data_IF_889847286744
#
_entry.id   IF_889847286744
#
_cell.length_a   1.000
_cell.length_b   1.000
_cell.length_c   1.000
_cell.angle_alpha   90.00
_cell.angle_beta   90.00
_cell.angle_gamma   90.00
#
_symmetry.space_group_name_H-M   'P 1'
#
loop_
_entity.id
_entity.type
_entity.pdbx_description
1 polymer ?
#
# COMPACT_ATOMS: atom_id res chain seq x y z
N UNK A 1 -2.06 -16.98 35.10
CA UNK A 1 -2.95 -16.26 33.91
C UNK A 1 -4.07 -16.34 34.38
N UNK A 2 -5.06 -15.10 34.41
CA UNK A 2 -6.40 -15.17 34.18
C UNK A 2 -7.31 -14.96 32.76
N UNK A 3 -7.59 -16.91 32.60
CA UNK A 3 -8.43 -16.88 31.08
C UNK A 3 -9.99 -15.58 31.20
N UNK A 4 -9.57 -15.15 30.46
CA UNK A 4 -10.40 -13.63 30.32
C UNK A 4 -11.11 -14.52 28.93
N UNK A 5 -12.42 -14.82 28.59
CA UNK A 5 -13.66 -15.14 27.99
C UNK A 5 -13.88 -14.08 27.06
N UNK A 6 -13.66 -13.59 25.94
CA UNK A 6 -14.53 -12.45 25.26
C UNK A 6 -15.73 -12.91 24.84
N UNK A 7 -16.78 -12.49 25.50
CA UNK A 7 -18.20 -12.41 24.87
C UNK A 7 -18.48 -11.85 23.74
N UNK A 8 -18.57 -12.74 22.51
CA UNK A 8 -18.79 -12.24 21.48
C UNK A 8 -19.98 -12.17 21.08
N UNK A 9 -21.05 -11.01 20.04
CA UNK A 9 -22.40 -11.23 19.41
C UNK A 9 -21.93 -11.16 18.42
N UNK A 10 -21.68 -12.54 17.73
CA UNK A 10 -22.17 -12.79 16.57
C UNK A 10 -22.74 -12.25 15.25
N UNK A 11 -24.27 -12.31 15.81
CA UNK A 11 -24.90 -11.92 15.20
C UNK A 11 -24.75 -9.92 14.52
N UNK A 12 -24.06 -9.39 15.80
CA UNK A 12 -23.95 -7.77 15.48
C UNK A 12 -22.35 -7.96 15.04
N UNK A 13 -21.34 -8.26 14.93
CA UNK A 13 -20.54 -8.67 13.92
C UNK A 13 -20.24 -8.52 12.68
N UNK A 14 -21.63 -9.64 12.46
CA UNK A 14 -21.40 -9.91 10.78
C UNK A 14 -22.42 -8.40 10.42
N UNK A 15 -23.55 -7.65 11.31
CA UNK A 15 -24.13 -6.47 11.05
C UNK A 15 -23.44 -5.63 10.97
N UNK A 16 -21.95 -5.32 11.38
CA UNK A 16 -20.81 -4.22 11.22
C UNK A 16 -20.34 -4.64 10.27
N UNK A 17 -19.79 -5.67 9.68
CA UNK A 17 -18.95 -6.06 8.49
C UNK A 17 -20.00 -6.16 7.71
N UNK A 18 -21.22 -6.54 7.63
CA UNK A 18 -22.34 -5.80 6.05
C UNK A 18 -22.23 -4.34 6.16
N UNK A 19 -22.56 -3.82 7.12
CA UNK A 19 -22.58 -2.04 6.58
C UNK A 19 -21.10 -1.59 6.54
N UNK A 20 -19.76 -2.06 6.71
CA UNK A 20 -18.41 -1.94 6.25
C UNK A 20 -18.58 -2.09 4.73
N UNK A 21 -19.16 -3.25 4.18
CA UNK A 21 -19.22 -3.36 2.66
C UNK A 21 -20.15 -3.09 2.11
N UNK A 22 -20.97 -1.78 2.76
CA UNK A 22 -21.88 -1.35 2.08
C UNK A 22 -23.02 -1.74 1.74
N UNK A 23 -23.36 -3.39 2.05
CA UNK A 23 -24.04 -4.29 1.09
C UNK A 23 -25.97 -4.44 1.87
N UNK A 24 -26.52 -4.66 1.05
CA UNK A 24 -28.17 -4.18 1.96
C UNK A 24 -28.12 -5.68 2.61
N UNK A 25 -29.22 -5.51 3.69
CA UNK A 25 -29.39 -7.11 3.92
C UNK A 25 -30.42 -7.70 3.11
N UNK A 26 -30.97 -7.66 2.33
CA UNK A 26 -31.38 -8.60 0.95
C UNK A 26 -30.07 -8.71 -0.01
N UNK A 27 -29.42 -8.45 0.07
CA UNK A 27 -27.71 -8.73 -0.69
C UNK A 27 -27.36 -9.70 -0.05
N UNK A 28 -27.11 -9.09 1.05
CA UNK A 28 -26.90 -10.71 2.10
C UNK A 28 -27.02 -11.98 1.88
N UNK A 29 -28.27 -11.55 2.34
CA UNK A 29 -29.31 -13.19 1.79
C UNK A 29 -29.38 -13.99 0.61
N UNK A 30 -29.38 -13.00 -0.22
CA UNK A 30 -28.85 -13.88 -1.30
C UNK A 30 -27.54 -14.47 -1.61
N UNK A 31 -26.54 -13.65 -0.99
CA UNK A 31 -25.20 -14.63 -0.94
C UNK A 31 -24.84 -15.77 -0.01
N UNK A 32 -25.63 -15.60 1.23
CA UNK A 32 -26.00 -16.74 1.82
C UNK A 32 -27.20 -17.88 1.50
N UNK A 33 -27.43 -17.31 0.18
CA UNK A 33 -28.76 -18.11 0.28
C UNK A 33 -29.82 -18.73 1.12
N UNK A 34 -30.18 -17.73 1.79
CA UNK A 34 -31.38 -17.48 2.83
C UNK A 34 -32.13 -16.25 2.41
N UNK A 35 -34.01 -16.68 2.70
CA UNK A 35 -34.73 -15.42 2.55
C UNK A 35 -34.17 -14.45 3.73
N UNK A 36 -34.48 -12.94 2.83
CA UNK A 36 -34.19 -11.59 3.78
C UNK A 36 -35.13 -11.67 5.16
N UNK A 37 -36.66 -12.45 5.54
CA UNK A 37 -37.00 -12.66 6.86
C UNK A 37 -35.63 -13.28 8.07
N UNK A 38 -35.11 -14.52 7.51
CA UNK A 38 -34.26 -15.00 8.08
C UNK A 38 -32.67 -14.38 7.97
N UNK A 39 -32.04 -13.51 7.68
CA UNK A 39 -31.26 -12.54 7.63
C UNK A 39 -31.31 -11.93 8.80
N UNK A 40 -32.69 -11.30 9.17
CA UNK A 40 -33.04 -9.92 10.21
C UNK A 40 -32.73 -11.24 11.24
N UNK A 41 -33.29 -12.46 11.94
CA UNK A 41 -33.12 -13.11 12.71
C UNK A 41 -31.77 -13.65 13.04
N UNK A 42 -30.85 -13.51 11.33
CA UNK A 42 -29.20 -14.34 11.75
C UNK A 42 -28.65 -12.71 12.58
N UNK A 43 -29.04 -11.59 12.22
CA UNK A 43 -28.66 -10.34 12.92
C UNK A 43 -28.68 -10.08 14.19
N UNK A 44 -29.49 -10.61 14.51
CA UNK A 44 -30.38 -10.82 16.23
C UNK A 44 -30.17 -11.50 16.93
N UNK A 45 -29.70 -12.62 16.60
CA UNK A 45 -28.52 -13.42 17.26
C UNK A 45 -27.27 -13.53 17.60
N UNK A 46 -26.77 -13.96 19.14
CA UNK A 46 -25.90 -14.23 19.31
C UNK A 46 -24.96 -15.04 19.24
N UNK A 47 -25.71 -16.21 18.86
CA UNK A 47 -25.29 -17.61 18.67
C UNK A 47 -25.32 -17.88 17.05
N UNK A 48 -24.39 -18.49 16.65
CA UNK A 48 -24.26 -19.16 15.03
C UNK A 48 -24.06 -20.43 14.94
N UNK A 49 -24.55 -21.20 14.02
CA UNK A 49 -24.38 -22.64 13.97
C UNK A 49 -22.86 -22.68 13.05
N UNK A 50 -22.29 -22.94 13.27
CA UNK A 50 -20.44 -23.69 12.73
C UNK A 50 -20.27 -23.20 11.36
N UNK A 51 -21.21 -24.34 10.84
CA UNK A 51 -21.24 -23.96 9.26
C UNK A 51 -21.77 -23.09 8.51
N UNK A 52 -23.49 -22.42 9.28
CA UNK A 52 -23.81 -20.79 8.85
C UNK A 52 -22.36 -19.87 8.84
N UNK A 53 -22.02 -20.11 9.93
CA UNK A 53 -20.95 -19.21 10.22
C UNK A 53 -19.75 -19.07 9.12
N UNK A 54 -19.39 -20.39 8.96
CA UNK A 54 -18.61 -20.83 7.83
C UNK A 54 -19.18 -20.02 6.36
N UNK A 55 -20.04 -19.99 6.36
CA UNK A 55 -21.33 -19.75 4.83
C UNK A 55 -21.02 -18.23 4.70
N UNK A 56 -21.45 -17.54 5.96
CA UNK A 56 -21.49 -15.90 6.27
C UNK A 56 -20.28 -15.19 6.27
N UNK A 57 -18.82 -16.25 6.47
CA UNK A 57 -17.47 -15.50 6.43
C UNK A 57 -16.95 -15.86 4.87
N UNK A 58 -17.18 -16.71 4.32
CA UNK A 58 -17.48 -16.52 2.75
C UNK A 58 -18.05 -15.59 1.93
N UNK A 59 -19.11 -15.52 2.26
CA UNK A 59 -19.83 -14.67 1.83
C UNK A 59 -19.42 -13.04 2.13
N UNK A 60 -19.16 -12.45 2.79
CA UNK A 60 -18.54 -11.58 3.77
C UNK A 60 -17.13 -11.37 3.53
N UNK A 61 -16.21 -12.29 2.60
CA UNK A 61 -14.81 -12.16 2.77
C UNK A 61 -13.80 -12.10 4.12
N UNK A 62 -14.48 -12.22 5.32
CA UNK A 62 -14.18 -12.17 6.66
C UNK A 62 -14.45 -13.01 7.31
N UNK A 63 -13.15 -13.84 8.34
CA UNK A 63 -13.13 -14.84 8.83
C UNK A 63 -13.64 -14.41 10.56
N UNK A 64 -14.99 -14.82 10.67
CA UNK A 64 -15.60 -14.31 11.96
C UNK A 64 -14.94 -15.17 13.31
N UNK A 65 -14.27 -16.96 12.50
CA UNK A 65 -13.49 -16.98 14.05
C UNK A 65 -13.04 -16.79 14.84
N UNK A 66 -11.88 -15.63 14.34
CA UNK A 66 -11.07 -14.92 14.60
C UNK A 66 -11.41 -13.84 15.69
N UNK A 67 -12.78 -13.43 15.81
CA UNK A 67 -13.28 -12.68 16.91
C UNK A 67 -13.15 -13.70 18.13
N UNK A 68 -13.43 -14.56 18.37
CA UNK A 68 -13.18 -15.27 19.30
C UNK A 68 -11.62 -15.73 19.94
N UNK A 69 -10.30 -15.29 19.06
CA UNK A 69 -9.36 -15.59 19.66
C UNK A 69 -8.38 -14.34 20.94
N UNK A 70 -8.57 -14.38 21.86
CA UNK A 70 -8.63 -13.57 22.70
C UNK A 70 -6.96 -12.50 22.44
N UNK A 71 -5.91 -13.25 21.78
CA UNK A 71 -5.21 -12.32 21.25
C UNK A 71 -4.44 -12.61 20.18
N UNK A 72 -5.03 -11.47 19.28
CA UNK A 72 -5.23 -11.28 17.91
C UNK A 72 -3.54 -10.85 17.24
N UNK A 73 -3.09 -9.78 18.34
CA UNK A 73 -1.48 -9.45 18.49
C UNK A 73 -0.45 -10.71 18.90
N UNK A 74 -0.91 -11.38 19.53
CA UNK A 74 -0.22 -12.85 20.13
C UNK A 74 -0.19 -13.59 19.05
N UNK A 75 -0.23 -13.19 17.98
CA UNK A 75 1.13 -14.16 16.33
C UNK A 75 2.01 -14.53 17.54
N UNK A 76 2.44 -15.59 18.17
CA UNK A 76 3.26 -15.74 18.98
C UNK A 76 3.83 -16.55 17.54
N UNK A 77 4.99 -15.84 17.59
CA UNK A 77 5.96 -16.42 16.04
C UNK A 77 6.48 -17.68 16.84
N UNK A 78 6.35 -19.10 15.93
CA UNK A 78 6.11 -20.11 16.39
C UNK A 78 7.55 -20.49 17.43
N UNK A 79 8.79 -19.77 17.36
CA UNK A 79 9.89 -19.31 17.63
C UNK A 79 9.80 -19.04 19.70
N UNK A 80 8.38 -18.35 20.10
CA UNK A 80 8.25 -18.01 20.92
C UNK A 80 7.42 -19.00 21.63
N UNK A 81 6.79 -19.99 21.27
CA UNK A 81 5.79 -21.17 21.70
C UNK A 81 7.01 -21.99 21.69
N UNK A 82 7.71 -22.55 21.35
CA UNK A 82 8.72 -24.23 21.45
C UNK A 82 10.10 -23.37 22.60
N UNK A 83 10.05 -22.45 22.81
CA UNK A 83 11.09 -22.30 24.23
C UNK A 83 10.08 -21.91 25.38
N UNK A 84 8.85 -22.10 25.34
CA UNK A 84 7.55 -22.20 26.59
C UNK A 84 7.15 -23.58 27.05
N UNK A 85 7.08 -24.20 25.92
CA UNK A 85 6.71 -25.91 26.37
C UNK A 85 7.92 -26.94 26.24
N UNK A 86 8.36 -27.21 27.41
CA UNK A 86 9.42 -28.77 27.50
C UNK A 86 8.50 -30.07 26.65
N UNK A 87 7.87 -30.02 26.04
CA UNK A 87 6.90 -30.75 24.94
C UNK A 87 7.56 -31.06 23.43
N UNK A 88 7.88 -31.60 22.95
CA UNK A 88 8.24 -32.00 21.27
C UNK A 88 6.95 -31.69 20.87
N UNK A 89 7.16 -30.90 19.86
CA UNK A 89 6.11 -30.70 18.83
C UNK A 89 6.91 -31.29 17.49
N UNK A 90 6.75 -31.91 16.89
CA UNK A 90 6.87 -33.21 15.53
C UNK A 90 5.71 -32.80 14.99
N UNK A 91 5.79 -31.40 14.72
CA UNK A 91 4.36 -30.59 13.32
C UNK A 91 4.93 -29.20 13.13
N UNK A 92 6.41 -29.13 12.14
CA UNK A 92 5.61 -28.45 11.09
C UNK A 92 6.57 -28.39 9.87
N UNK A 93 6.93 -29.38 9.12
CA UNK A 93 7.54 -29.07 7.89
C UNK A 93 6.89 -28.45 6.60
N UNK A 94 5.56 -28.00 6.76
CA UNK A 94 4.97 -27.28 5.72
C UNK A 94 5.70 -25.91 5.75
N UNK A 95 5.82 -24.91 6.62
CA UNK A 95 6.10 -23.66 7.35
C UNK A 95 7.59 -22.98 6.82
N UNK A 96 8.71 -23.76 6.89
CA UNK A 96 9.75 -23.21 6.92
C UNK A 96 10.25 -22.88 5.49
N UNK A 97 9.81 -23.86 4.38
CA UNK A 97 9.97 -23.93 2.83
C UNK A 97 9.60 -22.68 2.30
N UNK A 98 7.52 -22.08 2.71
CA UNK A 98 6.86 -20.92 2.07
C UNK A 98 7.27 -19.76 2.26
N UNK A 99 7.81 -19.81 3.95
CA UNK A 99 8.14 -18.55 4.40
C UNK A 99 9.52 -18.02 3.85
N UNK A 100 10.37 -18.95 4.04
CA UNK A 100 11.70 -18.89 3.48
C UNK A 100 11.80 -18.29 1.41
N UNK A 101 10.57 -19.34 0.96
CA UNK A 101 10.24 -18.74 -0.59
C UNK A 101 9.88 -16.94 -0.68
N UNK A 102 8.76 -16.59 0.34
CA UNK A 102 8.68 -15.54 0.67
C UNK A 102 9.52 -14.58 0.91
N UNK A 103 10.63 -14.86 1.94
CA UNK A 103 11.59 -14.12 2.22
C UNK A 103 12.61 -13.78 1.32
N UNK A 104 12.87 -14.92 0.68
CA UNK A 104 13.78 -14.30 -0.44
C UNK A 104 13.29 -13.63 -2.02
N UNK A 105 12.15 -14.18 -2.04
CA UNK A 105 11.55 -13.21 -3.19
C UNK A 105 11.14 -11.77 -2.64
N UNK A 106 11.05 -11.10 -1.01
CA UNK A 106 11.11 -9.98 -1.00
C UNK A 106 12.65 -9.47 -0.86
N UNK A 107 13.62 -10.49 -0.75
CA UNK A 107 15.15 -9.82 -0.79
C UNK A 107 15.38 -9.24 -1.93
N UNK A 108 15.19 -9.99 -3.02
CA UNK A 108 15.45 -9.81 -4.49
C UNK A 108 14.61 -8.72 -5.02
N UNK A 109 13.50 -8.15 -4.71
CA UNK A 109 12.87 -7.24 -4.78
C UNK A 109 13.45 -6.27 -4.37
N UNK A 110 13.49 -6.53 -2.96
CA UNK A 110 14.64 -4.89 -2.32
C UNK A 110 15.88 -4.67 -2.85
N UNK A 111 16.54 -5.35 -3.17
CA UNK A 111 17.86 -5.62 -3.93
C UNK A 111 17.62 -5.12 -5.21
N UNK A 112 16.39 -5.51 -6.01
CA UNK A 112 16.29 -5.02 -7.81
C UNK A 112 15.65 -3.08 -7.07
N UNK A 113 15.19 -2.98 -6.50
CA UNK A 113 14.55 -1.91 -6.13
C UNK A 113 15.34 -0.82 -5.74
N UNK A 114 16.56 -1.41 -4.54
CA UNK A 114 18.02 -0.33 -4.44
C UNK A 114 18.78 0.06 -5.68
N UNK A 115 18.94 -1.15 -6.64
CA UNK A 115 19.18 -0.89 -7.92
C UNK A 115 18.60 0.17 -8.69
N UNK A 116 17.60 -0.05 -8.79
CA UNK A 116 16.74 0.88 -9.87
C UNK A 116 17.20 2.56 -9.50
N UNK A 117 16.67 2.69 -7.75
CA UNK A 117 17.19 4.01 -7.03
C UNK A 117 18.36 4.35 -7.55
N UNK A 118 19.97 3.79 -7.36
CA UNK A 118 21.14 4.12 -7.96
C UNK A 118 21.27 4.52 -8.96
N UNK A 119 20.33 3.74 -9.96
CA UNK A 119 20.46 4.40 -11.69
C UNK A 119 19.55 5.27 -11.46
N UNK A 120 18.72 5.73 -10.88
CA UNK A 120 17.89 6.78 -11.05
C UNK A 120 18.65 7.77 -10.62
N UNK A 121 19.18 8.15 -9.41
CA UNK A 121 20.44 9.13 -8.66
C UNK A 121 21.55 9.32 -9.89
N UNK A 122 21.84 8.34 -10.17
CA UNK A 122 22.87 8.75 -11.41
C UNK A 122 22.54 9.61 -12.59
N UNK A 123 20.99 9.46 -13.00
CA UNK A 123 20.77 10.19 -13.99
C UNK A 123 19.90 11.39 -13.82
N UNK A 124 19.83 11.76 -12.61
CA UNK A 124 19.38 12.72 -11.98
C UNK A 124 20.40 13.59 -11.91
N UNK A 125 21.53 13.30 -11.54
CA UNK A 125 22.99 13.72 -11.30
C UNK A 125 23.49 14.40 -12.65
N UNK A 126 23.59 14.03 -13.58
CA UNK A 126 23.77 13.92 -15.31
C UNK A 126 22.86 14.87 -15.71
N UNK A 127 21.44 14.85 -15.38
CA UNK A 127 20.53 15.92 -15.53
C UNK A 127 20.37 17.09 -15.52
N UNK A 128 20.91 16.98 -13.87
CA UNK A 128 21.29 18.46 -13.40
C UNK A 128 22.56 19.08 -14.04
N UNK A 129 23.79 18.18 -14.06
CA UNK A 129 24.98 18.88 -15.12
C UNK A 129 24.27 19.52 -16.21
N UNK A 130 23.80 18.45 -16.80
CA UNK A 130 23.50 18.59 -18.44
C UNK A 130 22.58 20.50 -18.08
N UNK A 131 21.87 20.72 -16.85
CA UNK A 131 20.99 21.78 -16.83
C UNK A 131 21.59 23.03 -16.85
N UNK A 132 22.72 23.11 -16.01
CA UNK A 132 23.76 23.80 -15.12
C UNK A 132 24.61 24.26 -16.60
N UNK A 133 25.20 23.67 -17.24
CA UNK A 133 26.00 23.47 -18.21
C UNK A 133 25.00 24.42 -19.52
N UNK A 134 23.69 24.15 -19.99
CA UNK A 134 22.67 24.94 -20.65
C UNK A 134 22.34 26.58 -20.09
N UNK A 135 22.61 26.24 -18.83
CA UNK A 135 22.15 27.88 -18.19
C UNK A 135 23.60 28.57 -18.60
N UNK A 136 24.72 28.11 -18.34
CA UNK A 136 26.05 29.07 -18.90
C UNK A 136 26.05 29.75 -20.41
N UNK A 137 25.51 28.25 -21.22
CA UNK A 137 25.02 28.75 -22.96
C UNK A 137 24.19 29.98 -22.95
N UNK A 138 22.98 29.62 -22.53
CA UNK A 138 21.95 30.59 -22.59
C UNK A 138 22.14 31.59 -22.01
N UNK A 139 23.11 32.13 -20.59
CA UNK A 139 24.10 33.60 -20.33
C UNK A 139 24.68 33.98 -21.40
N UNK A 140 25.58 33.33 -21.73
CA UNK A 140 26.60 33.63 -23.14
C UNK A 140 25.93 34.03 -24.31
N UNK A 141 24.92 33.57 -24.79
CA UNK A 141 24.53 34.12 -25.72
C UNK A 141 23.31 35.12 -25.79
N UNK A 142 22.81 35.16 -24.14
CA UNK A 142 22.30 36.41 -24.17
C UNK A 142 23.40 37.79 -24.29
N UNK A 143 24.39 37.79 -23.36
CA UNK A 143 25.87 38.71 -23.62
C UNK A 143 25.95 39.09 -25.01
N UNK A 144 25.91 38.12 -25.91
CA UNK A 144 26.26 38.29 -27.11
C UNK A 144 25.33 38.80 -28.13
N UNK A 145 23.73 38.58 -27.48
CA UNK A 145 22.52 39.54 -28.15
C UNK A 145 23.05 41.03 -27.23
N UNK A 146 23.44 41.09 -26.18
CA UNK A 146 22.92 42.62 -25.79
C UNK A 146 23.84 43.58 -26.38
N UNK A 147 25.58 42.86 -26.37
CA UNK A 147 26.79 43.20 -27.48
C UNK A 147 26.01 43.71 -28.93
N UNK A 148 25.48 42.71 -29.84
CA UNK A 148 24.84 43.31 -31.00
C UNK A 148 23.86 44.33 -31.07
N UNK A 149 23.16 44.07 -30.23
CA UNK A 149 22.16 45.18 -29.98
C UNK A 149 22.89 46.70 -30.03
N UNK A 150 23.92 46.78 -29.18
CA UNK A 150 24.45 47.68 -28.48
C UNK A 150 25.62 48.15 -29.78
N UNK A 151 25.80 47.71 -30.71
CA UNK A 151 26.73 47.63 -31.64
C UNK A 151 25.29 48.50 -32.95
N UNK A 152 24.45 47.65 -32.88
CA UNK A 152 23.27 48.08 -33.91
C UNK A 152 22.60 49.55 -33.89
N UNK A 153 22.69 49.74 -32.27
CA UNK A 153 21.72 51.38 -31.86
C UNK A 153 22.79 51.76 -32.38
N UNK A 154 24.90 52.23 -31.82
CA UNK A 154 25.75 52.51 -32.45
C UNK A 154 25.75 52.88 -34.21
N UNK A 155 25.50 51.96 -34.64
CA UNK A 155 25.25 51.99 -35.98
C UNK A 155 24.03 53.04 -36.66
N UNK A 156 22.92 52.81 -36.18
CA UNK A 156 21.86 53.17 -36.53
C UNK A 156 21.64 54.90 -35.97
N UNK A 157 22.54 55.18 -34.75
CA UNK A 157 23.35 57.03 -34.09
C UNK A 157 23.90 57.31 -35.28
N UNK A 158 24.57 56.48 -36.30
CA UNK A 158 25.65 57.13 -37.34
C UNK A 158 25.16 57.50 -38.46
N UNK A 159 23.99 56.26 -38.63
CA UNK A 159 22.72 56.52 -40.14
C UNK A 159 22.43 58.36 -40.04
N UNK A 160 21.25 58.58 -38.42
CA UNK A 160 20.69 59.15 -38.71
C UNK A 160 21.77 60.65 -38.44
N UNK A 161 22.92 60.80 -38.09
CA UNK A 161 23.80 61.75 -38.44
C UNK A 161 24.42 61.89 -39.70
N UNK A 162 24.77 61.23 -40.18
CA UNK A 162 24.76 61.31 -42.13
C UNK A 162 23.55 61.83 -42.51
N UNK A 163 22.27 61.38 -42.71
CA UNK A 163 21.29 61.61 -42.93
C UNK A 163 20.79 63.16 -42.47
N UNK A 164 20.80 63.56 -41.03
CA UNK A 164 20.94 65.02 -41.26
C UNK A 164 21.87 66.10 -41.29
N UNK A 165 22.69 65.93 -42.53
CA UNK A 165 23.68 66.85 -43.16
C UNK A 165 22.87 67.15 -44.35
#
# INVERSE_FOLDING_TARGET
MAFEIKHINVGSAIEDRRKQLDITKTELGRRINVPQQHVNRILERETMETNKLVQVSEALEFNFFELFCPNKDERVSAKNAAVAFNGNVTNTHVGDGVVDASLAVANIQIASLQNQLDTLKKSNATLHNNLEDKERIIAMKQEKIDMMQKVMDLMQEKIDALEAR
#
